data_IF_853133329313
#
_entry.id   IF_853133329313
#
_cell.length_a   1.000
_cell.length_b   1.000
_cell.length_c   1.000
_cell.angle_alpha   90.00
_cell.angle_beta   90.00
_cell.angle_gamma   90.00
#
_symmetry.space_group_name_H-M   'P 1'
#
loop_
_entity.id
_entity.type
_entity.pdbx_description
1 polymer ?
#
# COMPACT_ATOMS: atom_id res chain seq x y z
N UNK A 1 -7.22 2.17 -29.34
CA UNK A 1 -6.10 2.32 -28.14
C UNK A 1 -6.70 2.35 -26.88
N UNK A 2 -6.10 1.39 -26.06
CA UNK A 2 -6.69 1.48 -24.68
C UNK A 2 -6.92 2.26 -23.95
N UNK A 3 -8.11 2.93 -23.34
CA UNK A 3 -8.17 3.52 -22.36
C UNK A 3 -7.62 2.98 -20.90
N UNK A 4 -6.50 3.17 -20.39
CA UNK A 4 -6.16 2.75 -18.93
C UNK A 4 -7.51 2.82 -18.27
N UNK A 5 -7.81 1.72 -17.70
CA UNK A 5 -9.37 1.21 -16.36
C UNK A 5 -8.57 1.90 -14.83
N UNK A 6 -9.65 2.76 -14.65
CA UNK A 6 -9.06 3.78 -13.02
C UNK A 6 -8.67 2.35 -12.61
N UNK A 7 -7.97 3.20 -11.47
CA UNK A 7 -7.13 1.88 -10.37
C UNK A 7 -8.56 1.74 -9.32
N UNK A 8 -8.94 1.24 -8.91
CA UNK A 8 -9.68 0.07 -7.89
C UNK A 8 -9.30 1.11 -6.64
N UNK A 9 -10.47 1.49 -6.00
CA UNK A 9 -10.23 2.06 -4.83
C UNK A 9 -9.95 1.20 -3.86
N UNK A 10 -8.92 1.21 -3.34
CA UNK A 10 -8.51 0.27 -2.26
C UNK A 10 -8.48 -0.17 -0.69
N UNK A 11 -9.32 1.43 -0.62
CA UNK A 11 -9.90 1.83 1.20
C UNK A 11 -11.19 0.89 1.11
N UNK A 12 -12.06 0.90 0.02
CA UNK A 12 -13.76 0.26 -0.22
C UNK A 12 -13.78 -1.29 0.37
N UNK A 13 -14.20 -1.27 1.64
CA UNK A 13 -14.57 -2.87 1.59
C UNK A 13 -14.88 -4.02 1.29
N UNK A 14 -15.85 -3.62 -0.18
CA UNK A 14 -16.24 -4.73 -1.06
C UNK A 14 -15.05 -5.04 -1.80
N UNK A 15 -13.84 -4.04 -2.41
CA UNK A 15 -13.01 -4.12 -3.18
C UNK A 15 -11.89 -5.21 -2.33
N UNK A 16 -11.83 -4.97 -0.86
CA UNK A 16 -10.82 -5.43 -0.02
C UNK A 16 -11.18 -6.69 0.30
N UNK A 17 -12.44 -7.09 0.48
CA UNK A 17 -12.75 -8.43 0.16
C UNK A 17 -12.64 -9.64 -1.09
N UNK A 18 -12.79 -8.87 -2.40
CA UNK A 18 -12.42 -9.05 -3.31
C UNK A 18 -11.21 -9.95 -3.81
N UNK A 19 -10.21 -9.06 -3.28
CA UNK A 19 -8.91 -8.99 -3.46
C UNK A 19 -8.51 -10.69 -2.47
N UNK A 20 -8.78 -10.18 -1.41
CA UNK A 20 -8.70 -11.30 -0.23
C UNK A 20 -9.23 -12.70 -0.76
N UNK A 21 -10.49 -12.81 -1.33
CA UNK A 21 -10.94 -13.47 -2.02
C UNK A 21 -9.97 -14.56 -2.92
N UNK A 22 -9.92 -12.97 -3.88
CA UNK A 22 -8.98 -14.11 -5.10
C UNK A 22 -7.99 -14.40 -4.80
N UNK A 23 -6.85 -14.18 -3.48
CA UNK A 23 -5.34 -14.44 -3.20
C UNK A 23 -5.60 -15.53 -2.04
N UNK A 24 -7.03 -16.28 -1.38
CA UNK A 24 -7.00 -17.48 -1.12
C UNK A 24 -7.22 -16.80 0.68
N UNK A 25 -7.03 -15.65 0.71
CA UNK A 25 -6.57 -15.50 1.53
C UNK A 25 -8.24 -14.67 3.09
N UNK A 26 -7.86 -15.00 4.51
CA UNK A 26 -8.52 -14.90 4.94
C UNK A 26 -8.15 -13.70 5.98
N UNK A 27 -8.54 -12.89 6.61
CA UNK A 27 -8.66 -11.75 7.67
C UNK A 27 -8.63 -12.68 8.91
N UNK A 28 -7.29 -12.52 9.76
CA UNK A 28 -6.89 -12.94 10.80
C UNK A 28 -6.49 -11.90 12.00
N UNK A 29 -7.29 -12.10 13.10
CA UNK A 29 -7.40 -10.93 13.78
C UNK A 29 -5.92 -11.48 14.99
N UNK A 30 -5.42 -12.69 14.49
CA UNK A 30 -4.48 -13.38 15.67
C UNK A 30 -2.86 -13.51 14.89
N UNK A 31 -3.32 -12.65 13.89
CA UNK A 31 -2.02 -12.22 12.96
C UNK A 31 -1.81 -10.52 13.49
N UNK A 32 -2.51 -9.92 14.12
CA UNK A 32 -2.77 -8.72 14.02
C UNK A 32 -3.05 -7.86 12.25
N UNK A 33 -3.86 -8.47 11.33
CA UNK A 33 -3.82 -7.94 10.38
C UNK A 33 -5.41 -7.62 10.24
N UNK A 34 -5.42 -6.68 9.27
CA UNK A 34 -6.79 -5.55 9.91
C UNK A 34 -6.80 -4.92 8.18
N UNK A 35 -7.42 -5.44 7.69
CA UNK A 35 -7.07 -4.77 6.00
C UNK A 35 -7.91 -3.98 6.08
N UNK A 36 -8.95 -3.77 6.84
CA UNK A 36 -10.21 -2.51 6.76
C UNK A 36 -10.05 -1.38 7.21
N UNK A 37 -9.47 -0.12 6.35
CA UNK A 37 -9.56 1.09 7.19
C UNK A 37 -10.45 1.77 6.90
N UNK A 38 -10.88 2.73 7.88
CA UNK A 38 -12.16 3.68 7.41
C UNK A 38 -11.28 4.45 6.38
N UNK A 39 -12.36 5.21 5.31
CA UNK A 39 -11.65 6.48 4.49
C UNK A 39 -11.49 7.82 5.19
N UNK A 40 -12.33 8.43 6.63
CA UNK A 40 -11.88 9.50 6.90
C UNK A 40 -10.71 9.50 7.70
N UNK A 41 -10.65 8.07 8.15
CA UNK A 41 -9.69 8.09 8.98
C UNK A 41 -8.18 7.73 8.09
N UNK A 42 -7.81 7.05 7.07
CA UNK A 42 -6.84 7.16 6.17
C UNK A 42 -6.87 8.91 5.80
N UNK A 43 -7.96 9.44 5.61
CA UNK A 43 -8.17 10.92 4.97
C UNK A 43 -7.05 11.71 5.96
N UNK A 44 -7.66 11.46 7.67
CA UNK A 44 -7.10 12.05 8.75
C UNK A 44 -5.58 12.16 8.67
N UNK A 45 -5.28 11.00 8.59
CA UNK A 45 -3.42 10.72 9.02
C UNK A 45 -2.96 11.28 6.93
N UNK A 46 -3.02 11.03 6.46
CA UNK A 46 -2.51 11.61 5.42
C UNK A 46 -2.52 13.03 5.19
N UNK A 47 -3.49 13.51 5.51
CA UNK A 47 -3.52 15.03 5.58
C UNK A 47 -2.93 15.62 6.57
N UNK A 48 -2.54 14.57 8.08
CA UNK A 48 -1.41 14.84 9.34
C UNK A 48 -0.01 14.99 8.79
N UNK A 49 -0.03 13.97 7.80
CA UNK A 49 1.13 14.09 7.14
C UNK A 49 1.82 15.11 6.32
N UNK A 50 0.96 15.60 5.73
CA UNK A 50 1.29 16.93 5.37
C UNK A 50 2.46 16.63 3.65
N UNK A 51 2.42 15.73 3.15
CA UNK A 51 3.51 15.28 2.40
C UNK A 51 3.24 16.07 1.13
N UNK A 52 4.31 16.26 0.24
CA UNK A 52 4.54 16.89 -0.96
C UNK A 52 4.45 16.08 -2.13
N UNK A 53 5.38 16.33 -3.55
CA UNK A 53 6.04 15.64 -4.39
C UNK A 53 7.85 15.54 -4.15
N UNK A 54 8.51 16.02 -3.38
CA UNK A 54 9.57 16.19 -2.99
C UNK A 54 9.72 15.03 -1.17
N UNK A 55 8.52 14.69 -0.74
CA UNK A 55 8.39 14.27 -0.08
C UNK A 55 9.07 12.54 -0.05
N UNK A 56 9.23 11.74 0.70
CA UNK A 56 10.15 10.65 0.91
C UNK A 56 9.51 9.99 2.04
N UNK A 57 8.47 8.30 1.78
CA UNK A 57 7.36 8.07 2.94
C UNK A 57 7.88 6.73 3.02
N UNK A 58 8.43 5.77 3.67
CA UNK A 58 8.37 4.54 3.98
C UNK A 58 7.05 4.03 4.51
N UNK A 59 6.10 3.10 4.19
CA UNK A 59 5.24 2.55 4.75
C UNK A 59 5.68 1.20 4.85
N UNK A 60 5.50 0.32 6.37
CA UNK A 60 5.43 -0.38 6.70
C UNK A 60 4.27 -1.17 6.80
N UNK A 61 4.37 -2.48 6.44
CA UNK A 61 3.22 -3.54 6.57
C UNK A 61 1.73 -2.95 5.72
N UNK A 62 2.00 -3.17 3.95
CA UNK A 62 1.44 -2.00 3.45
C UNK A 62 -0.21 -2.88 3.45
N UNK A 63 -0.30 -4.34 3.76
CA UNK A 63 -1.31 -5.11 3.08
C UNK A 63 -2.29 -5.30 1.82
N UNK A 64 -3.37 -4.60 1.85
CA UNK A 64 -3.80 -4.28 0.57
C UNK A 64 -3.63 -3.11 0.17
N UNK A 65 -3.16 -1.91 0.49
CA UNK A 65 -2.63 -1.05 -0.09
C UNK A 65 -3.70 0.27 0.02
N UNK A 66 -4.60 0.20 0.93
CA UNK A 66 -5.17 1.51 1.25
C UNK A 66 -4.47 2.44 1.07
N UNK A 67 -3.33 2.53 2.32
CA UNK A 67 -2.99 3.85 2.58
C UNK A 67 -1.89 4.10 1.53
N UNK A 68 -1.22 2.96 1.31
CA UNK A 68 -0.14 2.80 0.04
C UNK A 68 -0.69 3.52 -1.38
N UNK A 69 -2.12 3.47 -1.54
CA UNK A 69 -2.64 4.07 -2.63
C UNK A 69 -2.90 5.55 -2.60
N UNK A 70 -3.11 6.31 -0.96
CA UNK A 70 -3.59 7.70 -1.05
C UNK A 70 -2.11 8.73 -0.82
N UNK A 71 -0.72 7.72 -0.22
CA UNK A 71 0.35 8.15 -0.26
C UNK A 71 0.82 8.23 -1.48
N UNK A 72 0.37 7.10 -2.89
CA UNK A 72 1.04 7.68 -4.17
C UNK A 72 0.56 8.36 -4.59
N UNK A 73 -1.29 8.75 -4.27
CA UNK A 73 -1.76 10.25 -5.23
C UNK A 73 -1.27 11.69 -4.08
N UNK A 74 -0.51 11.56 -3.01
CA UNK A 74 -0.08 12.81 -2.81
C UNK A 74 1.53 13.67 -3.53
N UNK A 75 1.98 12.12 -4.52
CA UNK A 75 2.96 12.41 -5.65
C UNK A 75 4.00 12.03 -4.80
N UNK A 76 4.20 11.98 -3.57
CA UNK A 76 5.50 11.58 -2.79
C UNK A 76 6.24 10.18 -3.29
N UNK A 77 7.58 10.54 -3.27
CA UNK A 77 7.94 9.11 -3.15
C UNK A 77 7.33 7.90 -2.07
N UNK A 78 6.96 6.38 -2.61
CA UNK A 78 6.64 5.64 -1.87
C UNK A 78 7.71 4.47 -1.64
N UNK A 79 8.15 4.08 -0.55
CA UNK A 79 8.90 2.54 -0.34
C UNK A 79 7.96 2.03 0.70
N UNK A 80 6.60 0.65 0.13
CA UNK A 80 5.78 -0.01 0.49
C UNK A 80 6.82 -1.00 1.15
N UNK A 81 6.95 -1.62 2.20
CA UNK A 81 7.23 -3.08 2.62
C UNK A 81 5.90 -3.70 3.01
N UNK A 82 6.06 -5.01 2.32
CA UNK A 82 5.15 -5.82 2.98
C UNK A 82 5.88 -7.63 2.99
N UNK A 83 5.64 -8.30 4.06
CA UNK A 83 6.62 -9.53 4.47
C UNK A 83 5.82 -10.43 3.57
N UNK A 84 4.44 -10.93 3.41
CA UNK A 84 3.80 -11.72 3.02
C UNK A 84 3.98 -11.46 1.18
N UNK A 85 4.11 -12.69 0.42
CA UNK A 85 4.31 -12.38 -0.92
C UNK A 85 2.79 -12.98 -2.06
N UNK A 86 2.27 -13.06 -0.97
CA UNK A 86 0.49 -13.12 -1.26
C UNK A 86 -0.04 -11.32 -1.41
N UNK A 87 0.32 -11.08 -0.76
CA UNK A 87 -0.12 -9.43 -0.06
C UNK A 87 0.75 -8.36 -1.18
N UNK A 88 1.90 -8.90 -1.48
CA UNK A 88 2.91 -8.08 -2.43
C UNK A 88 2.34 -8.28 -4.06
N UNK A 89 1.96 -9.74 -4.39
CA UNK A 89 1.48 -9.84 -5.59
C UNK A 89 0.05 -8.51 -6.03
N UNK A 90 -0.77 -8.72 -5.07
CA UNK A 90 -1.70 -8.12 -4.87
C UNK A 90 -1.23 -6.44 -5.29
N UNK A 91 -0.50 -6.14 -4.39
CA UNK A 91 -0.16 -4.69 -4.39
C UNK A 91 0.09 -4.45 -5.93
N UNK A 92 1.36 -5.29 -6.69
CA UNK A 92 2.00 -5.02 -7.93
C UNK A 92 0.76 -5.19 -8.75
N UNK A 93 0.03 -6.08 -8.65
CA UNK A 93 -1.20 -6.18 -9.80
C UNK A 93 -2.00 -4.42 -9.67
N UNK A 94 -2.13 -4.43 -8.41
CA UNK A 94 -3.37 -3.10 -8.09
C UNK A 94 -2.56 -1.45 -8.47
N UNK A 95 -1.50 -1.68 -7.83
CA UNK A 95 -0.34 -0.72 -7.67
C UNK A 95 0.79 -0.20 -8.67
N UNK A 96 1.40 -1.42 -9.28
CA UNK A 96 2.42 -1.51 -10.04
C UNK A 96 2.25 -0.23 -11.14
N UNK A 97 1.47 0.51 -11.75
CA UNK A 97 1.09 1.42 -12.58
C UNK A 97 1.89 2.73 -12.34
N UNK A 98 2.10 3.05 -10.46
CA UNK A 98 2.42 3.82 -10.08
C UNK A 98 3.98 4.38 -10.03
N UNK A 99 4.61 5.33 -10.53
CA UNK A 99 6.34 5.47 -10.96
C UNK A 99 6.48 5.79 -9.78
N UNK A 100 6.09 6.53 -8.44
CA UNK A 100 5.96 6.79 -7.37
C UNK A 100 6.24 5.68 -6.46
N UNK A 101 6.14 4.66 -6.94
CA UNK A 101 5.81 3.57 -5.62
C UNK A 101 7.27 2.51 -6.16
N UNK A 102 7.80 2.09 -5.14
CA UNK A 102 8.55 0.84 -4.66
C UNK A 102 8.36 -0.11 -3.68
N UNK A 103 7.93 -1.25 -4.53
CA UNK A 103 7.16 -2.17 -3.84
C UNK A 103 8.35 -2.98 -3.13
N UNK A 104 8.74 -3.44 -1.55
CA UNK A 104 9.59 -4.20 -1.26
C UNK A 104 8.87 -5.18 -0.81
N UNK A 105 9.28 -6.61 -1.02
CA UNK A 105 9.16 -7.35 -0.15
C UNK A 105 10.51 -8.48 1.00
N UNK A 106 9.75 -7.86 2.42
CA UNK A 106 10.74 -7.75 3.49
C UNK A 106 9.93 -7.86 4.52
N UNK A 107 10.70 -8.13 5.76
CA UNK A 107 10.14 -8.00 7.00
C UNK A 107 10.92 -6.55 7.60
N UNK A 108 10.00 -6.00 8.03
CA UNK A 108 10.57 -4.29 8.82
C UNK A 108 11.59 -4.68 9.50
N UNK A 109 11.28 -5.79 10.54
CA UNK A 109 12.30 -6.13 11.30
C UNK A 109 13.18 -6.51 10.68
N UNK A 110 13.68 -7.20 9.63
CA UNK A 110 15.13 -7.10 9.49
C UNK A 110 15.74 -6.31 8.11
N UNK A 111 14.62 -5.16 7.73
CA UNK A 111 14.77 -4.57 6.47
C UNK A 111 16.07 -3.32 6.86
N UNK A 112 17.28 -3.27 6.18
CA UNK A 112 18.19 -2.02 6.30
C UNK A 112 17.42 -0.90 5.62
N UNK A 113 17.22 -0.04 6.49
CA UNK A 113 16.18 1.32 6.11
C UNK A 113 17.19 2.41 5.90
N UNK A 114 18.68 2.07 5.90
CA UNK A 114 19.60 2.75 5.51
C UNK A 114 19.82 2.80 4.21
N UNK A 115 19.35 1.49 3.60
CA UNK A 115 19.62 1.51 1.97
C UNK A 115 18.96 2.50 1.04
N UNK A 116 17.84 3.35 1.94
CA UNK A 116 17.04 3.75 1.12
C UNK A 116 17.43 5.38 1.02
N UNK A 117 18.25 5.63 2.08
CA UNK A 117 19.06 7.21 2.39
C UNK A 117 20.33 7.29 1.16
N UNK A 118 20.16 6.69 0.76
CA UNK A 118 21.36 6.47 -0.59
C UNK A 118 20.89 6.65 -2.29
N UNK A 119 19.53 6.24 -2.39
CA UNK A 119 18.57 5.72 -3.60
C UNK A 119 18.93 7.43 -4.23
#
# INVERSE_FOLDING_TARGET
>A
MGTQANPRMLVSPAVARQLLESAGLKPSRSRGQNFLIDANILRIIVEAAGLSPSDTVVEVGAGLGALTQALIETGCRVYALESDARLVRILERELGYARNLVLIEDDAARFDFSSLMHA
#
